data_IF_652925499149
#
_entry.id   IF_652925499149
#
_cell.length_a   1.000
_cell.length_b   1.000
_cell.length_c   1.000
_cell.angle_alpha   90.00
_cell.angle_beta   90.00
_cell.angle_gamma   90.00
#
_symmetry.space_group_name_H-M   'P 1'
#
loop_
_entity.id
_entity.type
_entity.pdbx_description
1 polymer ?
#
# COMPACT_ATOMS: atom_id res chain seq x y z
N UNK A 1 5.49 -10.89 -2.63
CA UNK A 1 5.78 -10.12 -1.14
C UNK A 1 4.80 -11.07 -0.23
N UNK A 2 4.71 -12.47 -0.38
CA UNK A 2 4.10 -13.32 1.22
C UNK A 2 4.75 -13.77 2.17
N UNK A 3 6.29 -13.12 2.17
CA UNK A 3 6.80 -12.90 2.99
C UNK A 3 7.56 -11.53 4.14
N UNK A 4 7.17 -10.42 3.41
CA UNK A 4 6.51 -9.19 3.99
C UNK A 4 5.77 -9.15 5.41
N UNK A 5 5.38 -9.03 6.20
CA UNK A 5 4.63 -8.58 7.82
C UNK A 5 3.69 -7.63 7.00
N UNK A 6 2.67 -7.58 7.56
CA UNK A 6 2.15 -6.24 7.60
C UNK A 6 2.03 -4.69 7.58
N UNK A 7 3.18 -4.52 8.81
CA UNK A 7 4.24 -3.48 8.77
C UNK A 7 4.61 -3.29 8.24
N UNK A 8 5.63 -4.35 7.56
CA UNK A 8 7.05 -4.24 6.49
C UNK A 8 6.56 -3.88 5.33
N UNK A 9 4.94 -4.34 4.84
CA UNK A 9 4.54 -4.12 3.55
C UNK A 9 3.56 -2.15 2.98
N UNK A 10 3.20 -1.98 4.74
CA UNK A 10 2.77 -0.59 5.11
C UNK A 10 4.11 -0.01 4.69
N UNK A 11 5.08 -0.25 5.14
CA UNK A 11 6.11 0.83 5.79
C UNK A 11 7.16 0.93 4.09
N UNK A 12 7.09 0.11 3.46
CA UNK A 12 7.59 -0.34 1.90
C UNK A 12 6.68 0.41 1.01
N UNK A 13 5.27 0.18 1.19
CA UNK A 13 4.50 1.17 0.21
C UNK A 13 4.96 2.80 0.97
N UNK A 14 4.82 3.47 1.89
CA UNK A 14 4.61 4.89 2.26
C UNK A 14 6.43 4.71 1.45
N UNK A 15 7.37 4.20 1.78
CA UNK A 15 8.59 4.80 1.57
C UNK A 15 8.72 4.99 -0.31
N UNK A 16 7.88 4.13 -0.91
CA UNK A 16 7.70 3.66 -2.13
C UNK A 16 7.45 5.11 -3.01
N UNK A 17 6.41 5.06 -2.48
CA UNK A 17 5.43 6.58 -2.86
C UNK A 17 5.78 8.30 -2.35
N UNK A 18 6.86 7.70 -0.97
CA UNK A 18 7.70 9.53 -0.74
C UNK A 18 8.53 9.64 -1.53
N UNK A 19 9.54 8.27 -1.81
CA UNK A 19 11.02 8.56 -2.57
C UNK A 19 10.29 8.63 -4.64
N UNK A 20 9.25 8.48 -5.06
CA UNK A 20 8.73 8.57 -6.48
C UNK A 20 9.08 7.12 -6.72
N UNK A 21 9.11 5.74 -6.22
CA UNK A 21 9.80 4.83 -7.03
C UNK A 21 9.06 4.60 -8.43
N UNK A 22 9.47 3.80 -8.68
CA UNK A 22 8.44 3.33 -10.00
C UNK A 22 6.82 2.81 -9.99
N UNK A 23 6.32 3.09 -11.02
CA UNK A 23 4.66 3.25 -10.44
C UNK A 23 4.02 1.71 -10.55
N UNK A 24 5.03 0.70 -11.26
CA UNK A 24 4.48 -1.03 -11.10
C UNK A 24 5.16 -1.27 -9.97
N UNK A 25 6.19 -1.06 -9.43
CA UNK A 25 6.29 -1.29 -8.25
C UNK A 25 5.67 -0.82 -7.17
N UNK A 26 4.97 0.15 -7.37
CA UNK A 26 4.41 0.69 -6.22
C UNK A 26 2.79 -0.10 -6.15
N UNK A 27 2.45 -0.16 -7.30
CA UNK A 27 1.38 -0.79 -8.25
C UNK A 27 1.23 -2.37 -7.34
N UNK A 28 2.02 -2.83 -7.64
CA UNK A 28 2.30 -4.18 -7.10
C UNK A 28 2.30 -4.24 -5.01
N UNK A 29 2.35 -3.34 -4.55
CA UNK A 29 2.67 -3.27 -3.21
C UNK A 29 0.88 -2.69 -3.23
N UNK A 30 -0.12 -1.55 -3.35
CA UNK A 30 -1.19 -1.70 -3.57
C UNK A 30 -1.94 -3.22 -3.82
N UNK A 31 -1.75 -3.68 -5.01
CA UNK A 31 -2.50 -5.11 -4.55
C UNK A 31 -1.78 -6.10 -4.15
N UNK A 32 -0.94 -6.35 -2.94
CA UNK A 32 -1.18 -7.81 -2.50
C UNK A 32 -1.52 -6.74 -0.85
N UNK A 33 -1.43 -5.08 -0.86
CA UNK A 33 -2.10 -4.64 0.59
C UNK A 33 -3.61 -4.89 0.06
N UNK A 34 -4.13 -4.22 -0.55
CA UNK A 34 -5.40 -5.37 -1.52
C UNK A 34 -5.96 -6.47 -1.06
N UNK A 35 -5.23 -7.51 -1.98
CA UNK A 35 -5.77 -8.68 -1.13
C UNK A 35 -5.33 -9.44 0.03
N UNK A 36 -4.65 -8.63 1.35
CA UNK A 36 -4.58 -8.73 2.64
C UNK A 36 -5.56 -7.75 3.52
N UNK A 37 -6.67 -6.96 2.83
CA UNK A 37 -7.47 -5.38 3.50
C UNK A 37 -6.78 -4.87 4.47
N UNK A 38 -5.87 -4.51 4.05
CA UNK A 38 -4.44 -3.53 5.09
C UNK A 38 -5.29 -2.09 4.25
N UNK A 39 -5.24 -1.40 5.30
CA UNK A 39 -5.44 -0.36 5.02
C UNK A 39 -4.47 0.77 4.54
N UNK A 40 -4.57 1.36 3.12
CA UNK A 40 -3.08 2.19 2.69
C UNK A 40 -3.55 3.48 2.27
N UNK A 41 -4.39 3.98 3.36
CA UNK A 41 -4.92 5.32 3.10
C UNK A 41 -3.87 6.50 2.95
N UNK A 42 -3.04 6.33 2.26
CA UNK A 42 -2.50 8.23 1.90
C UNK A 42 -3.03 9.26 1.83
N UNK A 43 -3.61 10.08 2.72
CA UNK A 43 -4.21 10.75 3.30
C UNK A 43 -5.74 10.62 2.72
N UNK A 44 -6.24 11.34 3.82
CA UNK A 44 -7.48 10.89 4.00
C UNK A 44 -8.98 11.48 3.19
N UNK A 45 -9.34 10.39 2.30
CA UNK A 45 -10.72 10.62 2.49
C UNK A 45 -11.51 8.93 2.70
N UNK A 46 -12.69 8.77 3.43
CA UNK A 46 -13.32 8.21 4.05
C UNK A 46 -14.18 7.74 2.91
N UNK A 47 -14.10 7.13 1.93
CA UNK A 47 -15.67 6.97 0.96
C UNK A 47 -16.25 6.01 1.48
N UNK A 48 -17.47 6.62 2.47
CA UNK A 48 -18.35 5.99 2.69
C UNK A 48 -18.91 6.09 1.76
N UNK A 49 -20.20 5.02 1.18
CA UNK A 49 -21.13 4.49 0.17
C UNK A 49 -20.62 3.02 -0.63
N UNK A 50 -21.71 2.08 -0.99
CA UNK A 50 -22.57 1.83 -0.49
C UNK A 50 -22.51 0.29 0.31
#
# INVERSE_FOLDING_TARGET
MQVLSNEALIHVYNQAVEQKLDADFIHLLQEEMRKRQLDFRSGGIPNQRS
#
